data_IF_590810063972
#
_entry.id   IF_590810063972
#
_cell.length_a   1.000
_cell.length_b   1.000
_cell.length_c   1.000
_cell.angle_alpha   90.00
_cell.angle_beta   90.00
_cell.angle_gamma   90.00
#
_symmetry.space_group_name_H-M   'P 1'
#
loop_
_entity.id
_entity.type
_entity.pdbx_description
1 polymer ?
#
# COMPACT_ATOMS: atom_id res chain seq x y z
N UNK A 1 -45.45 -34.04 -29.13
CA UNK A 1 -45.87 -33.67 -27.53
C UNK A 1 -44.14 -33.42 -26.67
N UNK A 2 -44.02 -32.70 -26.13
CA UNK A 2 -42.58 -32.62 -26.12
C UNK A 2 -42.41 -33.10 -24.43
N UNK A 3 -41.88 -33.99 -23.95
CA UNK A 3 -41.49 -34.68 -22.52
C UNK A 3 -41.30 -33.57 -21.57
N UNK A 4 -42.54 -34.05 -20.64
CA UNK A 4 -42.75 -33.23 -19.54
C UNK A 4 -41.09 -32.82 -18.75
N UNK A 5 -41.33 -31.53 -18.00
CA UNK A 5 -39.69 -31.22 -17.17
C UNK A 5 -39.51 -32.47 -16.33
N UNK A 6 -40.63 -32.97 -15.41
CA UNK A 6 -40.42 -34.03 -14.44
C UNK A 6 -40.18 -35.53 -14.98
N UNK A 7 -40.67 -35.66 -16.68
CA UNK A 7 -39.89 -37.03 -17.31
C UNK A 7 -39.06 -36.88 -17.70
N UNK A 8 -37.92 -35.79 -18.15
CA UNK A 8 -36.69 -35.55 -18.60
C UNK A 8 -35.75 -35.82 -17.49
N UNK A 9 -36.10 -34.82 -16.38
CA UNK A 9 -35.64 -35.30 -15.13
C UNK A 9 -35.15 -36.46 -14.36
N UNK A 10 -36.21 -37.18 -14.65
CA UNK A 10 -36.33 -38.60 -14.27
C UNK A 10 -35.58 -39.93 -15.30
N UNK A 11 -35.80 -38.72 -16.52
CA UNK A 11 -34.86 -40.31 -17.34
C UNK A 11 -33.33 -39.73 -17.40
N UNK A 12 -32.80 -38.47 -16.92
CA UNK A 12 -31.55 -38.09 -16.65
C UNK A 12 -30.96 -38.74 -15.07
N UNK A 13 -32.24 -38.74 -14.10
CA UNK A 13 -31.96 -39.58 -13.29
C UNK A 13 -30.91 -41.06 -13.11
N UNK A 14 -32.53 -41.41 -14.41
CA UNK A 14 -32.23 -42.97 -14.71
C UNK A 14 -30.51 -42.97 -15.83
N UNK A 15 -30.53 -42.63 -16.54
CA UNK A 15 -29.25 -42.30 -17.24
C UNK A 15 -28.02 -42.41 -16.52
N UNK A 16 -28.07 -41.30 -15.44
CA UNK A 16 -26.72 -41.34 -14.67
C UNK A 16 -26.62 -42.22 -13.75
N UNK A 17 -28.08 -42.98 -13.26
CA UNK A 17 -27.62 -44.21 -12.07
C UNK A 17 -27.71 -45.51 -13.30
N UNK A 18 -27.51 -45.49 -14.09
CA UNK A 18 -27.43 -46.61 -15.58
C UNK A 18 -25.60 -46.15 -15.76
N UNK A 19 -25.14 -45.00 -15.63
CA UNK A 19 -23.73 -45.06 -16.39
C UNK A 19 -22.93 -44.82 -14.88
N UNK A 20 -23.60 -45.11 -13.56
CA UNK A 20 -23.58 -45.16 -12.09
C UNK A 20 -22.94 -46.41 -11.88
N UNK A 21 -23.58 -47.41 -12.29
CA UNK A 21 -23.79 -48.64 -12.39
C UNK A 21 -22.70 -49.19 -13.52
N UNK A 22 -22.73 -48.99 -14.75
CA UNK A 22 -21.51 -49.52 -15.30
C UNK A 22 -20.52 -48.72 -14.80
N UNK A 23 -20.09 -47.83 -14.52
CA UNK A 23 -18.55 -47.22 -14.07
C UNK A 23 -18.48 -47.98 -12.65
N UNK A 24 -19.27 -48.69 -11.97
CA UNK A 24 -19.18 -49.66 -10.66
C UNK A 24 -18.89 -50.95 -11.48
N UNK A 25 -19.50 -51.60 -12.49
CA UNK A 25 -19.03 -52.51 -13.08
C UNK A 25 -17.80 -52.85 -14.00
N UNK A 26 -17.28 -51.99 -14.23
CA UNK A 26 -16.09 -51.46 -14.86
C UNK A 26 -14.65 -51.30 -13.82
N UNK A 27 -15.41 -50.77 -12.44
CA UNK A 27 -14.41 -51.01 -11.70
C UNK A 27 -14.28 -52.41 -11.04
N UNK A 28 -15.06 -53.03 -10.78
CA UNK A 28 -14.93 -54.41 -9.88
C UNK A 28 -14.14 -55.33 -11.14
N UNK A 29 -14.70 -54.69 -12.16
CA UNK A 29 -13.76 -55.84 -13.68
C UNK A 29 -12.26 -55.17 -13.37
N UNK A 30 -12.16 -54.39 -13.38
CA UNK A 30 -11.04 -53.73 -12.94
C UNK A 30 -10.10 -54.13 -11.78
N UNK A 31 -10.82 -54.14 -10.93
CA UNK A 31 -9.95 -54.64 -9.72
C UNK A 31 -9.73 -56.07 -9.92
N UNK A 32 -10.67 -57.12 -10.51
CA UNK A 32 -10.82 -58.47 -10.99
C UNK A 32 -9.45 -58.66 -11.58
N UNK A 33 -9.01 -58.19 -13.00
CA UNK A 33 -8.67 -58.29 -14.01
C UNK A 33 -7.06 -57.75 -13.35
N UNK A 34 -6.76 -57.08 -12.18
CA UNK A 34 -6.07 -56.05 -11.40
C UNK A 34 -5.40 -57.55 -10.66
N UNK A 35 -6.13 -57.94 -10.01
CA UNK A 35 -5.61 -58.97 -9.18
C UNK A 35 -5.11 -60.68 -9.69
N UNK A 36 -6.05 -60.68 -10.83
CA UNK A 36 -5.72 -61.79 -12.26
C UNK A 36 -4.34 -61.94 -11.89
N UNK A 37 -3.87 -60.25 -12.72
CA UNK A 37 -2.50 -60.04 -13.13
C UNK A 37 -1.72 -59.55 -12.00
N UNK A 38 -2.34 -59.75 -10.87
CA UNK A 38 -0.91 -59.44 -9.73
C UNK A 38 -0.50 -57.71 -9.71
N UNK A 39 -1.39 -56.80 -10.15
CA UNK A 39 -1.03 -55.40 -10.40
C UNK A 39 -1.80 -54.11 -9.58
N UNK A 40 -1.15 -53.49 -8.98
CA UNK A 40 -1.82 -52.32 -8.03
C UNK A 40 -1.78 -51.35 -8.90
N UNK A 41 -2.57 -51.00 -10.20
CA UNK A 41 -3.65 -49.56 -10.85
C UNK A 41 -4.17 -48.76 -9.53
N UNK A 42 -3.81 -48.92 -8.53
CA UNK A 42 -4.34 -47.69 -7.91
C UNK A 42 -2.85 -46.80 -7.76
N UNK A 43 -1.71 -47.09 -7.93
CA UNK A 43 -0.16 -46.65 -7.87
C UNK A 43 0.18 -45.64 -8.70
N UNK A 44 -0.65 -45.84 -9.82
CA UNK A 44 -0.57 -45.41 -10.92
C UNK A 44 -0.84 -43.83 -11.04
N UNK A 45 -2.00 -43.39 -10.04
CA UNK A 45 -1.95 -41.71 -9.80
C UNK A 45 -0.53 -40.87 -8.60
N UNK A 46 0.40 -41.75 -8.45
CA UNK A 46 1.24 -41.05 -7.43
C UNK A 46 2.84 -41.35 -8.09
N UNK A 47 2.56 -41.26 -9.66
CA UNK A 47 4.06 -41.35 -10.33
C UNK A 47 5.00 -42.34 -9.95
N UNK A 48 4.83 -43.28 -9.44
CA UNK A 48 5.65 -44.48 -9.10
C UNK A 48 5.28 -45.31 -9.70
N UNK A 49 5.45 -45.46 -11.39
CA UNK A 49 5.30 -46.05 -12.09
C UNK A 49 5.76 -47.67 -11.83
N UNK A 50 7.04 -47.54 -11.07
CA UNK A 50 7.70 -48.99 -10.44
C UNK A 50 7.25 -49.83 -9.59
N UNK A 51 5.95 -49.17 -8.91
CA UNK A 51 5.09 -49.83 -7.87
C UNK A 51 3.84 -50.65 -8.49
N UNK A 52 3.47 -49.75 -9.57
CA UNK A 52 2.07 -50.07 -10.43
C UNK A 52 2.65 -50.83 -10.89
N UNK A 53 3.29 -51.45 -11.78
CA UNK A 53 4.06 -52.88 -12.56
C UNK A 53 5.36 -53.65 -12.02
N UNK A 54 4.84 -54.84 -11.17
CA UNK A 54 5.78 -55.46 -10.17
C UNK A 54 6.91 -56.02 -11.83
N UNK A 55 6.10 -55.91 -12.59
CA UNK A 55 7.07 -56.69 -14.15
C UNK A 55 8.27 -55.77 -14.07
N UNK A 56 8.47 -54.77 -14.08
CA UNK A 56 9.67 -53.84 -14.43
C UNK A 56 10.76 -53.77 -13.45
N UNK A 57 10.36 -54.68 -12.66
CA UNK A 57 12.00 -55.14 -11.43
C UNK A 57 12.85 -56.09 -12.37
N UNK A 58 12.17 -56.57 -12.92
CA UNK A 58 13.25 -57.72 -14.62
C UNK A 58 13.67 -56.93 -15.90
N UNK A 59 13.35 -55.58 -15.59
CA UNK A 59 13.79 -54.88 -16.71
C UNK A 59 14.99 -53.60 -15.96
N UNK A 60 15.90 -53.11 -17.10
CA UNK A 60 16.87 -52.50 -17.16
C UNK A 60 18.00 -53.38 -17.21
N UNK A 61 19.18 -51.94 -17.09
CA UNK A 61 20.82 -52.76 -16.84
C UNK A 61 21.09 -53.52 -15.94
N UNK A 62 20.28 -52.69 -14.71
CA UNK A 62 20.56 -53.21 -13.38
C UNK A 62 18.91 -54.34 -12.34
N UNK A 63 18.49 -55.40 -13.25
CA UNK A 63 17.59 -55.49 -13.19
C UNK A 63 17.80 -56.08 -11.42
N UNK A 64 16.23 -55.61 -10.76
CA UNK A 64 15.76 -55.92 -9.42
C UNK A 64 15.44 -57.54 -8.77
N UNK A 65 14.79 -57.96 -9.55
CA UNK A 65 14.80 -59.35 -10.06
C UNK A 65 15.19 -59.85 -11.44
N UNK A 66 15.72 -61.61 -11.02
CA UNK A 66 16.45 -62.28 -12.57
C UNK A 66 15.15 -62.91 -13.01
N UNK A 67 15.01 -62.60 -14.16
CA UNK A 67 13.77 -62.79 -14.98
C UNK A 67 13.87 -65.03 -15.14
N UNK A 68 15.15 -65.22 -14.90
CA UNK A 68 15.01 -66.72 -14.84
C UNK A 68 14.36 -67.48 -14.43
N UNK A 69 13.65 -66.81 -13.35
CA UNK A 69 13.32 -66.90 -12.15
C UNK A 69 11.44 -67.01 -12.46
N UNK A 70 10.71 -66.70 -13.35
CA UNK A 70 9.92 -66.71 -13.73
C UNK A 70 9.31 -68.15 -14.45
N UNK A 71 7.94 -68.78 -13.46
CA UNK A 71 7.76 -70.26 -13.87
C UNK A 71 6.87 -69.87 -15.15
N UNK A 72 6.77 -71.02 -16.10
CA UNK A 72 6.56 -70.69 -17.66
C UNK A 72 5.28 -70.54 -17.47
N UNK A 73 4.38 -71.02 -16.76
CA UNK A 73 3.00 -71.07 -16.76
C UNK A 73 2.46 -69.73 -16.14
N UNK A 74 3.43 -68.65 -15.82
CA UNK A 74 3.07 -67.14 -15.55
C UNK A 74 3.48 -66.12 -16.89
N UNK A 75 4.15 -66.82 -17.80
CA UNK A 75 4.60 -66.41 -18.55
C UNK A 75 3.68 -65.82 -19.70
N UNK A 76 2.42 -65.76 -19.89
CA UNK A 76 1.59 -65.09 -20.76
C UNK A 76 0.85 -64.16 -19.94
N UNK A 77 0.76 -64.33 -18.14
CA UNK A 77 0.43 -63.27 -17.77
C UNK A 77 1.26 -61.86 -17.92
N UNK A 78 2.77 -62.33 -17.45
CA UNK A 78 4.01 -61.26 -17.75
C UNK A 78 3.86 -60.82 -18.78
N UNK A 79 3.94 -61.27 -19.91
CA UNK A 79 3.71 -60.83 -21.15
C UNK A 79 2.66 -59.80 -20.90
N UNK A 80 1.41 -60.17 -20.89
CA UNK A 80 0.49 -59.14 -21.12
C UNK A 80 0.91 -57.66 -20.25
N UNK A 81 1.39 -57.77 -18.98
CA UNK A 81 2.03 -56.90 -18.05
C UNK A 81 3.06 -55.94 -18.61
N UNK A 82 3.74 -56.34 -19.40
CA UNK A 82 4.83 -56.07 -20.10
C UNK A 82 4.00 -55.29 -21.41
N UNK A 83 2.94 -55.71 -22.17
CA UNK A 83 2.50 -54.94 -23.39
C UNK A 83 1.58 -53.49 -22.72
N UNK A 84 1.04 -53.85 -21.36
CA UNK A 84 0.32 -52.57 -20.37
C UNK A 84 1.20 -51.91 -20.12
N UNK A 85 2.21 -52.12 -19.46
CA UNK A 85 3.12 -51.44 -18.86
C UNK A 85 3.85 -50.41 -20.08
N UNK A 86 4.30 -50.96 -21.52
CA UNK A 86 4.74 -50.21 -22.32
C UNK A 86 3.65 -48.97 -22.76
N UNK A 87 2.11 -49.82 -22.85
CA UNK A 87 1.08 -48.56 -23.10
C UNK A 87 0.86 -47.61 -22.37
N UNK A 88 1.29 -47.81 -20.89
CA UNK A 88 0.98 -46.78 -19.85
C UNK A 88 2.18 -45.76 -19.73
N UNK A 89 3.25 -46.04 -20.23
CA UNK A 89 4.50 -45.60 -19.88
C UNK A 89 4.58 -44.85 -21.31
N UNK A 90 4.17 -45.08 -22.33
CA UNK A 90 4.02 -44.78 -23.75
C UNK A 90 2.95 -43.22 -23.36
N UNK A 91 1.86 -43.37 -23.11
CA UNK A 91 1.12 -42.45 -23.19
C UNK A 91 1.50 -41.69 -21.87
N UNK A 92 2.03 -41.93 -21.04
CA UNK A 92 2.91 -40.59 -19.59
C UNK A 92 3.44 -40.08 -20.64
N UNK A 93 4.22 -40.57 -21.49
CA UNK A 93 5.58 -39.72 -21.85
C UNK A 93 4.75 -38.72 -23.18
N UNK A 94 3.98 -39.35 -23.80
CA UNK A 94 3.27 -38.46 -24.24
C UNK A 94 2.42 -36.96 -23.35
N UNK A 95 1.81 -37.46 -22.63
CA UNK A 95 1.10 -36.44 -21.27
C UNK A 95 2.34 -35.55 -21.33
N UNK A 96 3.25 -36.10 -20.60
CA UNK A 96 4.68 -35.53 -20.19
C UNK A 96 5.49 -34.28 -21.80
N UNK A 97 5.11 -34.65 -22.46
CA UNK A 97 5.44 -33.68 -24.12
C UNK A 97 4.56 -33.23 -23.87
N UNK A 98 2.86 -32.84 -23.71
CA UNK A 98 2.21 -31.94 -24.12
C UNK A 98 2.65 -30.85 -23.19
N UNK A 99 2.40 -31.25 -21.53
CA UNK A 99 2.89 -30.25 -20.65
C UNK A 99 4.18 -29.57 -20.46
N UNK A 100 5.28 -30.17 -21.42
CA UNK A 100 6.47 -29.52 -22.36
C UNK A 100 6.33 -28.48 -22.83
N UNK A 101 5.22 -28.75 -23.81
CA UNK A 101 4.80 -28.01 -24.96
C UNK A 101 3.76 -26.50 -24.57
N UNK A 102 3.08 -26.80 -23.64
CA UNK A 102 2.13 -25.66 -22.80
C UNK A 102 3.26 -24.76 -21.86
N UNK A 103 4.03 -25.75 -21.45
CA UNK A 103 4.92 -24.59 -19.89
C UNK A 103 5.94 -23.90 -21.67
N UNK A 104 6.67 -24.54 -22.75
CA UNK A 104 7.12 -23.88 -23.66
C UNK A 104 6.49 -22.54 -23.67
N UNK A 105 5.07 -22.31 -23.85
CA UNK A 105 4.31 -21.53 -24.50
C UNK A 105 4.01 -20.26 -23.61
N UNK A 106 4.26 -20.79 -22.47
CA UNK A 106 3.84 -19.48 -21.05
C UNK A 106 5.08 -19.40 -20.73
N UNK A 107 6.52 -19.80 -21.05
CA UNK A 107 7.59 -19.28 -21.01
C UNK A 107 7.81 -18.17 -22.20
N UNK A 108 7.21 -18.72 -23.01
CA UNK A 108 7.38 -17.67 -24.20
C UNK A 108 6.58 -16.03 -24.15
N UNK A 109 5.13 -16.27 -23.62
CA UNK A 109 4.52 -15.16 -23.35
C UNK A 109 5.41 -14.18 -22.02
N UNK A 110 5.89 -15.09 -20.92
CA UNK A 110 6.15 -14.44 -20.02
C UNK A 110 7.28 -13.70 -20.55
N UNK A 111 8.28 -14.00 -21.26
CA UNK A 111 9.60 -13.34 -21.82
C UNK A 111 9.05 -12.69 -22.75
N UNK A 112 7.94 -12.62 -23.45
CA UNK A 112 7.57 -11.33 -24.20
C UNK A 112 7.02 -10.11 -23.35
N UNK A 113 6.50 -10.93 -21.99
CA UNK A 113 6.01 -9.82 -21.45
C UNK A 113 7.46 -8.91 -20.63
N UNK A 114 8.57 -9.77 -19.95
CA UNK A 114 9.66 -9.20 -19.36
C UNK A 114 10.35 -8.05 -20.47
N UNK A 115 10.73 -8.52 -21.79
CA UNK A 115 10.76 -7.76 -22.72
C UNK A 115 10.11 -6.27 -22.17
N UNK A 116 8.73 -6.64 -22.52
CA UNK A 116 8.13 -4.85 -22.61
C UNK A 116 7.95 -4.52 -21.03
N UNK A 117 8.27 -4.51 -19.72
CA UNK A 117 9.09 -4.32 -18.50
C UNK A 117 10.20 -4.31 -18.90
N UNK A 118 10.94 -4.38 -18.91
CA UNK A 118 12.53 -3.97 -19.64
C UNK A 118 12.83 -2.82 -19.93
N UNK A 119 11.87 -2.49 -20.81
CA UNK A 119 11.50 -1.26 -21.78
C UNK A 119 11.27 -0.58 -21.27
N UNK A 120 9.97 -0.53 -20.44
CA UNK A 120 9.03 0.54 -19.53
C UNK A 120 10.37 1.26 -18.27
N UNK A 121 10.94 0.08 -17.66
CA UNK A 121 12.30 0.53 -16.70
C UNK A 121 12.87 0.82 -18.09
N UNK A 122 13.47 0.85 -18.45
CA UNK A 122 14.85 1.93 -19.67
C UNK A 122 14.60 2.93 -19.60
N UNK A 123 13.40 3.19 -20.10
CA UNK A 123 12.59 4.25 -20.04
C UNK A 123 12.69 5.24 -18.73
N UNK A 124 12.29 4.77 -18.03
CA UNK A 124 12.06 5.33 -16.06
C UNK A 124 13.65 5.24 -15.47
N UNK A 125 14.86 4.73 -16.45
CA UNK A 125 16.19 4.68 -15.93
C UNK A 125 16.87 5.60 -16.88
N UNK A 126 16.31 6.13 -18.12
CA UNK A 126 16.78 6.87 -19.02
C UNK A 126 16.30 8.31 -18.56
N UNK A 127 15.38 8.48 -18.16
CA UNK A 127 14.48 9.42 -17.41
C UNK A 127 15.23 10.14 -16.05
N UNK A 128 15.81 8.91 -14.96
CA UNK A 128 16.52 9.02 -13.92
C UNK A 128 17.82 9.35 -13.50
N UNK A 129 18.60 9.07 -15.06
CA UNK A 129 19.90 9.03 -14.75
C UNK A 129 20.96 7.90 -14.20
N UNK A 130 20.23 6.82 -13.55
CA UNK A 130 20.69 5.96 -12.96
C UNK A 130 20.65 4.77 -13.76
N UNK A 131 22.73 4.33 -14.10
CA UNK A 131 23.25 2.86 -14.85
C UNK A 131 23.09 2.23 -13.89
N UNK A 132 22.56 0.34 -13.50
CA UNK A 132 22.48 -0.68 -13.22
C UNK A 132 23.21 -1.91 -14.04
N UNK A 133 24.49 -1.85 -14.19
CA UNK A 133 25.44 -3.17 -14.96
C UNK A 133 25.75 -4.22 -13.94
N UNK A 134 25.46 -5.49 -13.77
CA UNK A 134 25.87 -5.87 -13.07
C UNK A 134 26.67 -7.29 -13.55
N UNK A 135 27.61 -7.21 -14.10
CA UNK A 135 28.43 -8.16 -14.69
C UNK A 135 30.20 -7.73 -14.60
N UNK A 136 29.88 -7.68 -13.08
CA UNK A 136 31.84 -8.00 -12.46
C UNK A 136 31.14 -9.08 -11.50
N UNK A 137 32.15 -9.89 -11.37
CA UNK A 137 32.31 -11.38 -10.87
C UNK A 137 31.50 -12.26 -10.85
N UNK A 138 32.30 -13.54 -11.81
CA UNK A 138 32.96 -14.91 -11.14
C UNK A 138 33.34 -15.87 -12.60
N UNK A 139 34.56 -16.25 -12.26
CA UNK A 139 34.94 -17.14 -13.13
C UNK A 139 35.95 -17.75 -12.72
N UNK A 140 36.09 -19.34 -12.39
CA UNK A 140 36.80 -20.53 -12.38
C UNK A 140 36.75 -21.16 -11.61
N UNK A 141 37.22 -22.75 -11.39
CA UNK A 141 36.72 -23.44 -10.68
C UNK A 141 37.24 -25.21 -11.22
N UNK A 142 38.13 -24.97 -11.72
CA UNK A 142 39.10 -26.41 -11.50
C UNK A 142 38.26 -27.94 -11.87
N UNK A 143 39.15 -28.48 -12.92
CA UNK A 143 39.52 -30.30 -13.21
C UNK A 143 40.26 -31.03 -12.10
N UNK A 144 40.35 -31.93 -12.19
CA UNK A 144 41.24 -33.31 -12.23
C UNK A 144 40.70 -34.49 -11.66
N UNK A 145 40.85 -36.27 -12.04
CA UNK A 145 41.95 -36.58 -12.67
C UNK A 145 41.75 -38.11 -12.61
N UNK A 146 42.32 -38.88 -13.74
CA UNK A 146 42.67 -40.74 -13.62
C UNK A 146 42.01 -41.72 -13.16
N UNK A 147 41.87 -42.46 -14.20
CA UNK A 147 43.24 -43.29 -15.27
C UNK A 147 42.52 -44.97 -15.75
N UNK A 148 43.27 -45.73 -16.10
CA UNK A 148 43.72 -46.65 -16.59
C UNK A 148 42.72 -48.13 -16.89
N UNK A 149 42.61 -48.62 -17.78
CA UNK A 149 43.21 -49.80 -18.34
C UNK A 149 43.50 -51.54 -18.01
N UNK A 150 43.88 -52.23 -18.78
CA UNK A 150 44.40 -53.80 -18.96
C UNK A 150 43.04 -54.60 -18.84
N UNK A 151 42.81 -55.08 -20.27
CA UNK A 151 43.50 -55.65 -21.93
C UNK A 151 43.80 -57.10 -21.55
N UNK A 152 43.31 -57.98 -22.50
CA UNK A 152 44.17 -59.10 -22.97
C UNK A 152 43.90 -60.49 -21.95
N UNK A 153 43.65 -61.70 -22.58
CA UNK A 153 43.86 -62.45 -23.57
C UNK A 153 43.57 -63.71 -23.42
N UNK A 154 43.31 -64.72 -23.88
CA UNK A 154 43.49 -65.65 -25.10
C UNK A 154 43.59 -67.02 -24.65
N UNK A 155 43.10 -67.81 -25.46
CA UNK A 155 43.59 -69.55 -25.79
C UNK A 155 43.33 -70.29 -24.87
N UNK A 156 42.16 -71.71 -24.87
CA UNK A 156 42.65 -72.68 -25.77
C UNK A 156 42.07 -73.95 -25.95
N UNK A 157 41.60 -75.21 -26.29
CA UNK A 157 41.83 -75.87 -27.04
C UNK A 157 40.77 -77.14 -27.31
N UNK A 158 40.36 -77.85 -28.61
CA UNK A 158 40.85 -79.38 -28.72
C UNK A 158 39.69 -79.91 -28.78
N UNK A 159 39.22 -80.94 -29.47
CA UNK A 159 39.99 -81.79 -30.57
C UNK A 159 39.08 -82.23 -31.73
N UNK A 160 40.14 -83.22 -32.12
CA UNK A 160 39.90 -83.39 -34.27
C UNK A 160 38.31 -84.38 -34.16
N UNK A 161 37.34 -83.54 -35.78
CA UNK A 161 37.16 -84.39 -36.50
C UNK A 161 37.46 -84.83 -37.41
N UNK A 162 37.11 -85.61 -38.44
CA UNK A 162 37.98 -85.81 -40.00
C UNK A 162 37.86 -85.10 -40.82
N UNK A 163 39.00 -85.18 -41.64
CA UNK A 163 39.22 -84.24 -42.94
C UNK A 163 38.09 -84.36 -43.63
N UNK A 164 37.34 -85.17 -43.61
CA UNK A 164 36.17 -84.60 -44.78
C UNK A 164 35.08 -84.20 -44.15
N UNK A 165 34.83 -84.37 -42.83
CA UNK A 165 33.42 -83.50 -41.86
C UNK A 165 34.43 -82.42 -41.75
N UNK A 166 35.77 -81.44 -41.32
CA UNK A 166 36.68 -80.53 -41.84
C UNK A 166 36.17 -79.70 -42.77
N UNK A 167 36.38 -80.22 -43.44
CA UNK A 167 36.17 -79.51 -45.03
C UNK A 167 34.75 -79.12 -45.36
N UNK A 168 33.29 -79.64 -45.19
CA UNK A 168 31.85 -79.44 -44.73
C UNK A 168 32.07 -78.47 -43.83
N UNK A 169 32.59 -78.75 -42.58
CA UNK A 169 32.60 -77.83 -41.52
C UNK A 169 33.58 -76.65 -41.32
N UNK A 170 34.61 -76.41 -42.37
CA UNK A 170 35.24 -75.34 -42.88
C UNK A 170 34.22 -74.39 -43.06
N UNK A 171 33.76 -74.93 -44.46
CA UNK A 171 32.65 -73.91 -45.57
C UNK A 171 31.60 -73.38 -44.50
N UNK A 172 31.17 -74.44 -43.33
CA UNK A 172 30.19 -74.02 -42.20
C UNK A 172 30.45 -72.84 -42.01
N UNK A 173 31.53 -73.13 -40.82
CA UNK A 173 32.86 -72.42 -40.08
C UNK A 173 33.18 -71.12 -40.99
N UNK A 174 33.23 -71.23 -42.01
CA UNK A 174 33.04 -69.84 -43.12
C UNK A 174 32.34 -69.50 -43.10
N UNK A 175 31.08 -70.04 -43.78
CA UNK A 175 29.69 -68.79 -43.38
C UNK A 175 29.56 -68.46 -42.27
N UNK A 176 29.58 -69.20 -41.05
CA UNK A 176 29.37 -68.71 -39.64
C UNK A 176 29.90 -67.53 -39.34
N UNK A 177 31.35 -67.74 -39.84
CA UNK A 177 32.36 -66.82 -39.32
C UNK A 177 32.07 -65.40 -40.11
N UNK A 178 31.49 -65.66 -41.64
CA UNK A 178 30.76 -64.83 -42.43
C UNK A 178 29.90 -63.96 -41.85
N UNK A 179 28.52 -64.89 -41.16
CA UNK A 179 27.40 -64.62 -40.62
C UNK A 179 27.96 -63.76 -39.24
N UNK A 180 29.08 -63.95 -38.48
CA UNK A 180 29.37 -63.86 -36.98
C UNK A 180 30.10 -62.02 -37.28
N UNK A 181 31.27 -62.14 -38.53
CA UNK A 181 31.13 -60.52 -38.49
C UNK A 181 30.60 -59.98 -39.24
N UNK A 182 29.50 -60.54 -40.22
CA UNK A 182 27.58 -59.56 -39.92
C UNK A 182 27.27 -58.97 -39.22
N UNK A 183 26.98 -60.20 -38.09
CA UNK A 183 26.57 -59.80 -36.88
C UNK A 183 27.38 -58.98 -35.77
N UNK A 184 28.65 -58.91 -36.07
CA UNK A 184 29.59 -57.94 -35.22
C UNK A 184 29.19 -56.85 -35.58
N UNK A 185 29.29 -56.41 -37.02
CA UNK A 185 29.05 -55.01 -37.81
C UNK A 185 27.95 -54.86 -37.40
N UNK A 186 27.18 -55.45 -37.90
CA UNK A 186 25.16 -54.67 -37.10
C UNK A 186 25.34 -54.53 -35.20
N UNK A 187 26.10 -54.78 -35.17
CA UNK A 187 26.33 -54.94 -33.44
C UNK A 187 27.04 -53.66 -32.95
N UNK A 188 28.02 -53.59 -33.85
CA UNK A 188 28.88 -52.18 -33.82
C UNK A 188 27.81 -50.86 -34.44
N UNK A 189 27.41 -50.98 -35.51
CA UNK A 189 26.45 -50.05 -35.40
C UNK A 189 25.10 -50.02 -34.86
N UNK A 190 24.85 -50.86 -34.07
CA UNK A 190 23.58 -50.67 -33.44
C UNK A 190 24.20 -50.02 -32.08
N UNK A 191 25.69 -50.21 -31.70
CA UNK A 191 26.53 -49.77 -30.75
C UNK A 191 26.36 -48.26 -30.64
N UNK A 192 27.29 -47.99 -32.26
CA UNK A 192 27.40 -46.73 -32.39
C UNK A 192 25.97 -45.94 -32.61
N UNK A 193 25.40 -46.35 -32.66
CA UNK A 193 23.82 -45.91 -32.57
C UNK A 193 23.29 -45.51 -31.09
N UNK A 194 23.55 -46.74 -30.67
CA UNK A 194 22.72 -46.38 -29.09
C UNK A 194 23.91 -45.48 -28.32
N UNK A 195 25.30 -45.44 -28.78
CA UNK A 195 25.88 -44.59 -28.03
C UNK A 195 25.91 -42.56 -28.64
N UNK A 196 25.43 -42.69 -29.75
CA UNK A 196 24.94 -40.97 -30.05
C UNK A 196 23.35 -40.83 -29.75
N UNK A 197 22.60 -42.06 -29.57
CA UNK A 197 21.61 -41.98 -28.83
C UNK A 197 21.47 -41.30 -27.07
N UNK A 198 22.52 -41.97 -26.71
CA UNK A 198 23.14 -41.61 -24.73
C UNK A 198 23.41 -40.27 -25.12
N UNK A 199 24.66 -40.25 -26.10
CA UNK A 199 25.47 -38.39 -26.21
C UNK A 199 23.78 -37.33 -26.27
N UNK A 200 23.10 -37.57 -27.31
CA UNK A 200 21.69 -36.98 -26.85
C UNK A 200 20.79 -36.46 -25.95
N UNK A 201 20.82 -38.47 -25.18
CA UNK A 201 20.57 -37.65 -24.33
C UNK A 201 20.83 -37.14 -23.00
N UNK A 202 22.56 -37.07 -22.93
CA UNK A 202 22.56 -36.21 -22.32
C UNK A 202 22.97 -34.49 -22.40
N UNK A 203 22.65 -34.60 -23.36
CA UNK A 203 22.89 -32.59 -23.89
C UNK A 203 21.50 -32.01 -23.91
N UNK A 204 20.71 -33.09 -23.62
CA UNK A 204 19.41 -32.71 -23.48
C UNK A 204 19.12 -32.58 -21.74
N UNK A 205 19.42 -33.81 -21.06
CA UNK A 205 19.42 -33.24 -19.76
C UNK A 205 20.38 -32.27 -19.16
N UNK A 206 21.68 -31.43 -20.12
CA UNK A 206 22.10 -31.22 -19.36
C UNK A 206 21.32 -29.17 -20.21
N UNK A 207 20.56 -29.27 -21.35
CA UNK A 207 19.86 -28.28 -21.33
C UNK A 207 18.50 -28.18 -20.27
N UNK A 208 18.01 -29.25 -20.08
CA UNK A 208 16.97 -29.09 -18.83
C UNK A 208 17.52 -28.78 -17.33
N UNK A 209 18.98 -29.05 -17.07
CA UNK A 209 19.23 -29.05 -15.77
C UNK A 209 19.67 -27.23 -16.16
N UNK A 210 20.38 -26.68 -17.22
CA UNK A 210 20.52 -25.18 -17.43
C UNK A 210 19.00 -24.38 -17.54
N UNK A 211 17.93 -24.74 -17.94
CA UNK A 211 16.72 -24.51 -17.77
C UNK A 211 16.02 -24.46 -16.12
N UNK A 212 15.98 -25.38 -15.52
CA UNK A 212 16.21 -25.37 -13.92
C UNK A 212 16.85 -24.17 -13.44
N UNK A 213 18.24 -23.97 -13.42
CA UNK A 213 18.87 -22.99 -12.83
C UNK A 213 17.86 -21.34 -13.65
N UNK A 214 17.48 -21.39 -14.68
CA UNK A 214 17.55 -20.41 -15.02
C UNK A 214 16.20 -20.00 -14.34
N UNK A 215 14.84 -20.57 -14.39
CA UNK A 215 13.64 -20.30 -13.64
C UNK A 215 14.11 -20.45 -12.17
N UNK A 216 15.00 -21.27 -11.45
CA UNK A 216 15.62 -20.76 -10.17
C UNK A 216 15.79 -19.28 -9.66
N UNK A 217 16.31 -18.99 -11.04
CA UNK A 217 17.45 -17.58 -10.75
C UNK A 217 16.19 -16.08 -11.07
N UNK A 218 15.12 -16.73 -11.76
CA UNK A 218 14.09 -15.69 -12.07
C UNK A 218 13.09 -16.03 -11.20
N UNK A 219 12.89 -16.77 -10.44
CA UNK A 219 12.09 -16.77 -9.61
C UNK A 219 12.88 -15.91 -8.22
N UNK A 220 14.43 -15.83 -7.84
CA UNK A 220 14.95 -14.99 -6.98
C UNK A 220 15.09 -13.78 -7.47
N UNK A 221 14.74 -13.38 -8.68
CA UNK A 221 15.28 -11.75 -9.07
C UNK A 221 13.54 -11.23 -8.90
N UNK A 222 12.39 -11.94 -9.56
CA UNK A 222 10.63 -11.80 -8.91
C UNK A 222 10.74 -11.18 -7.79
N UNK A 223 11.16 -12.40 -6.54
CA UNK A 223 10.95 -12.03 -5.10
C UNK A 223 12.14 -10.82 -4.92
N UNK A 224 13.28 -10.57 -5.41
CA UNK A 224 13.54 -9.06 -5.14
C UNK A 224 12.39 -7.75 -5.70
N UNK A 225 12.10 -8.18 -6.77
CA UNK A 225 11.59 -6.70 -7.25
C UNK A 225 10.11 -6.75 -6.71
N UNK A 226 9.44 -7.95 -6.27
CA UNK A 226 8.12 -7.96 -5.00
C UNK A 226 8.59 -7.41 -4.12
N UNK A 227 9.99 -7.31 -3.58
CA UNK A 227 10.21 -6.61 -2.28
C UNK A 227 10.19 -5.10 -2.22
N UNK A 228 10.99 -4.67 -3.28
CA UNK A 228 11.57 -3.38 -4.17
C UNK A 228 9.97 -2.30 -4.55
N UNK A 229 9.47 -3.17 -4.72
CA UNK A 229 7.88 -2.81 -5.45
C UNK A 229 7.25 -2.19 -4.21
N UNK A 230 7.32 -3.15 -3.05
CA UNK A 230 6.49 -3.23 -1.70
C UNK A 230 6.94 -2.13 -1.16
N UNK A 231 8.68 -1.74 -0.91
CA UNK A 231 8.93 -0.57 0.24
C UNK A 231 8.73 1.17 -0.73
N UNK A 232 8.41 0.81 -2.12
CA UNK A 232 8.21 2.03 -3.19
C UNK A 232 7.06 1.80 -2.45
N UNK A 233 5.99 1.41 -2.35
CA UNK A 233 4.31 1.22 -2.45
C UNK A 233 4.25 2.23 -1.34
N UNK A 234 4.93 1.48 0.16
CA UNK A 234 4.62 2.06 1.51
C UNK A 234 5.57 3.60 1.65
N UNK A 235 6.66 4.01 0.43
CA UNK A 235 7.44 5.49 0.71
C UNK A 235 6.28 6.00 0.29
N UNK A 236 5.82 6.06 -1.23
CA UNK A 236 4.32 6.69 -1.83
C UNK A 236 3.65 6.88 -0.53
N UNK A 237 2.62 5.66 0.34
CA UNK A 237 1.83 6.05 1.32
C UNK A 237 1.83 7.08 2.27
N UNK A 238 3.23 6.84 2.75
CA UNK A 238 3.73 8.20 3.31
C UNK A 238 4.25 9.19 3.14
N UNK A 239 4.77 9.22 1.86
CA UNK A 239 4.33 10.76 1.26
C UNK A 239 2.66 11.31 0.84
N UNK A 240 2.19 10.27 0.48
CA UNK A 240 0.70 11.09 0.42
C UNK A 240 0.10 11.03 2.09
N UNK A 241 0.52 10.65 3.01
CA UNK A 241 -0.39 11.10 4.66
C UNK A 241 0.21 12.13 4.75
N UNK A 242 1.89 12.46 4.54
CA UNK A 242 1.91 13.79 4.63
C UNK A 242 1.36 14.70 3.72
N UNK A 243 1.08 14.81 3.10
CA UNK A 243 0.64 15.52 1.93
C UNK A 243 -0.78 15.87 2.49
N UNK A 244 -1.88 14.78 2.63
CA UNK A 244 -2.80 15.17 3.48
C UNK A 244 -3.17 15.74 4.65
N UNK A 245 -1.55 15.33 5.56
CA UNK A 245 -1.63 16.58 6.52
C UNK A 245 -1.73 17.60 6.45
N UNK A 246 -0.60 17.88 5.15
CA UNK A 246 -0.15 19.06 5.15
C UNK A 246 -1.78 20.46 4.33
N UNK A 247 -2.85 19.53 3.33
CA UNK A 247 -3.82 19.93 3.28
C UNK A 247 -4.54 20.17 4.59
N UNK A 248 -5.04 19.39 5.13
CA UNK A 248 -6.17 19.48 6.17
C UNK A 248 -5.31 20.64 7.15
N UNK A 249 -4.10 20.81 7.69
CA UNK A 249 -3.38 21.71 8.79
C UNK A 249 -3.60 23.30 7.71
N UNK A 250 -3.58 23.20 6.56
CA UNK A 250 -3.79 24.95 5.65
C UNK A 250 -5.30 25.05 5.48
N UNK A 251 -6.09 23.89 5.08
CA UNK A 251 -7.58 24.05 5.01
C UNK A 251 -7.98 24.96 6.68
N UNK A 252 -8.03 24.67 7.84
CA UNK A 252 -8.07 24.87 9.13
C UNK A 252 -7.63 25.95 9.18
N UNK A 253 -5.95 26.64 8.82
CA UNK A 253 -6.30 28.25 8.71
C UNK A 253 -6.77 29.01 7.89
N UNK A 254 -7.11 28.87 6.62
CA UNK A 254 -7.97 29.44 5.72
C UNK A 254 -8.92 29.93 6.15
N UNK A 255 -10.02 28.83 7.09
CA UNK A 255 -11.30 28.75 6.91
C UNK A 255 -11.46 29.44 8.36
N UNK A 256 -10.43 29.41 9.51
CA UNK A 256 -10.14 30.03 10.72
C UNK A 256 -10.12 31.92 10.16
N UNK A 257 -9.15 32.23 8.88
CA UNK A 257 -9.21 33.47 9.07
C UNK A 257 -10.34 33.82 8.52
N UNK A 258 -11.14 33.19 7.60
CA UNK A 258 -12.45 33.67 7.00
C UNK A 258 -13.62 33.76 8.04
N UNK A 259 -13.54 33.10 8.81
CA UNK A 259 -14.50 32.82 10.45
C UNK A 259 -14.35 33.97 10.72
N UNK A 260 -12.78 34.71 11.43
CA UNK A 260 -12.15 35.93 12.21
C UNK A 260 -12.89 37.14 11.48
N UNK A 261 -12.89 37.04 10.21
CA UNK A 261 -12.86 38.02 8.78
C UNK A 261 -14.47 38.45 9.46
N UNK A 262 -15.23 37.74 8.59
CA UNK A 262 -16.36 37.58 9.09
C UNK A 262 -17.21 37.91 10.57
N UNK A 263 -16.39 37.58 11.83
CA UNK A 263 -16.73 38.08 13.24
C UNK A 263 -16.92 39.65 13.35
N UNK A 264 -15.97 39.98 12.65
CA UNK A 264 -15.42 41.22 13.01
C UNK A 264 -15.77 41.93 12.19
N UNK A 265 -16.64 42.16 10.71
CA UNK A 265 -17.02 42.56 10.25
C UNK A 265 -18.81 42.48 10.70
N UNK A 266 -19.45 41.45 11.62
CA UNK A 266 -20.63 41.39 12.12
C UNK A 266 -20.37 42.21 13.35
N UNK A 267 -19.30 42.50 13.91
CA UNK A 267 -19.26 43.17 15.06
C UNK A 267 -19.54 44.40 14.76
N UNK A 268 -18.44 45.43 13.43
CA UNK A 268 -18.52 46.52 13.22
C UNK A 268 -19.76 46.85 12.83
N UNK A 269 -20.64 46.20 12.57
CA UNK A 269 -21.95 46.17 11.65
C UNK A 269 -22.95 46.21 12.94
N UNK A 270 -23.02 45.74 13.76
CA UNK A 270 -23.82 45.46 14.97
C UNK A 270 -23.67 47.06 15.51
N UNK A 271 -22.07 46.96 15.98
CA UNK A 271 -21.91 48.69 16.86
C UNK A 271 -22.37 50.12 15.89
N UNK A 272 -22.20 50.15 14.31
CA UNK A 272 -22.70 50.81 13.97
C UNK A 272 -24.01 51.29 14.39
N UNK A 273 -24.72 50.19 14.09
CA UNK A 273 -26.32 50.16 13.43
C UNK A 273 -26.45 50.68 15.18
N UNK A 274 -26.24 50.27 16.24
CA UNK A 274 -26.22 50.29 17.79
C UNK A 274 -26.26 51.69 18.07
N UNK A 275 -24.86 52.51 17.29
CA UNK A 275 -24.54 53.88 17.72
C UNK A 275 -25.74 54.65 17.27
N UNK A 276 -26.02 54.61 15.78
CA UNK A 276 -26.88 55.14 15.11
C UNK A 276 -28.29 55.21 15.80
N UNK A 277 -29.11 54.25 16.24
CA UNK A 277 -30.00 53.73 17.04
C UNK A 277 -30.05 54.57 18.20
N UNK A 278 -29.13 54.43 19.06
CA UNK A 278 -28.90 55.21 20.89
C UNK A 278 -28.82 56.89 20.51
N UNK A 279 -28.27 57.26 19.25
CA UNK A 279 -28.48 58.63 18.48
C UNK A 279 -29.91 59.25 18.66
N UNK A 280 -30.20 58.29 17.70
CA UNK A 280 -32.15 58.38 17.39
C UNK A 280 -32.95 58.83 18.61
N UNK A 281 -32.56 57.69 19.43
CA UNK A 281 -33.65 57.39 20.11
C UNK A 281 -33.70 58.24 21.56
N UNK A 282 -32.12 58.87 21.59
CA UNK A 282 -32.05 59.91 22.40
C UNK A 282 -32.49 61.23 22.49
N UNK A 283 -32.72 61.27 20.68
CA UNK A 283 -33.42 62.48 20.02
C UNK A 283 -34.55 62.46 20.25
N UNK A 284 -35.08 61.58 19.71
CA UNK A 284 -37.06 61.32 20.13
C UNK A 284 -37.47 61.46 21.89
N UNK A 285 -36.50 61.03 22.60
CA UNK A 285 -37.22 61.31 24.06
C UNK A 285 -37.15 62.72 24.41
N UNK A 286 -35.87 63.34 23.98
CA UNK A 286 -35.40 64.76 24.02
C UNK A 286 -36.91 65.73 23.52
N UNK A 287 -37.15 64.96 22.11
CA UNK A 287 -38.56 65.61 21.65
C UNK A 287 -39.86 65.18 22.64
N UNK A 288 -40.10 64.10 22.36
CA UNK A 288 -41.23 63.78 23.64
C UNK A 288 -41.61 64.33 24.98
N UNK A 289 -40.39 64.59 25.70
CA UNK A 289 -40.12 65.08 26.80
C UNK A 289 -40.07 66.94 26.52
N UNK A 290 -40.11 67.56 25.67
CA UNK A 290 -40.33 68.62 25.45
C UNK A 290 -41.82 68.89 24.75
N UNK A 291 -42.42 68.28 24.15
CA UNK A 291 -43.83 67.96 24.19
C UNK A 291 -44.45 68.12 25.57
N UNK A 292 -44.37 67.30 26.27
CA UNK A 292 -45.04 66.88 27.51
C UNK A 292 -44.86 68.26 28.61
N UNK A 293 -43.51 69.00 28.18
CA UNK A 293 -43.30 70.33 29.23
C UNK A 293 -44.28 71.38 28.71
N UNK A 294 -44.36 71.21 27.42
CA UNK A 294 -44.96 72.54 26.29
C UNK A 294 -46.44 71.97 26.62
N UNK A 295 -47.42 70.87 26.65
CA UNK A 295 -48.95 70.61 26.99
C UNK A 295 -48.77 71.08 28.14
N UNK A 296 -47.91 70.88 29.16
CA UNK A 296 -48.65 70.91 30.91
C UNK A 296 -48.09 72.52 31.16
N UNK A 297 -47.81 73.31 29.91
CA UNK A 297 -47.62 75.15 30.36
C UNK A 297 -48.64 75.44 29.41
N UNK A 298 -49.05 74.92 28.55
CA UNK A 298 -50.16 75.24 27.63
C UNK A 298 -51.45 75.13 28.33
N UNK A 299 -52.10 74.14 29.33
CA UNK A 299 -52.62 73.34 29.90
C UNK A 299 -52.75 74.58 31.15
N UNK A 300 -51.82 74.96 31.93
CA UNK A 300 -51.73 75.97 32.85
C UNK A 300 -52.00 77.49 32.80
N UNK A 301 -51.27 78.00 31.20
CA UNK A 301 -52.59 78.83 30.61
C UNK A 301 -53.42 78.63 30.48
N UNK A 302 -54.27 78.05 29.76
CA UNK A 302 -55.71 77.89 29.31
C UNK A 302 -56.42 77.81 30.85
N UNK A 303 -55.77 77.53 31.76
CA UNK A 303 -56.72 77.12 32.83
C UNK A 303 -56.82 78.46 33.65
N UNK A 304 -55.68 79.34 33.64
CA UNK A 304 -55.28 80.87 33.73
C UNK A 304 -56.04 81.80 32.58
N UNK A 305 -56.13 81.43 31.55
CA UNK A 305 -57.31 82.49 30.95
C UNK A 305 -58.64 81.86 31.28
N UNK A 306 -59.09 80.68 31.50
CA UNK A 306 -60.48 80.67 31.71
C UNK A 306 -60.84 80.94 33.14
N UNK A 307 -59.81 80.89 34.05
CA UNK A 307 -60.49 81.57 35.82
C UNK A 307 -60.24 82.87 35.21
N UNK A 308 -59.62 83.64 34.53
CA UNK A 308 -59.78 85.34 34.56
C UNK A 308 -60.66 85.40 33.39
N UNK A 309 -61.72 85.01 32.79
CA UNK A 309 -62.43 84.72 31.66
C UNK A 309 -62.50 85.49 30.13
N UNK A 310 -60.87 86.11 29.81
CA UNK A 310 -59.86 86.03 29.16
C UNK A 310 -59.91 85.08 27.74
N UNK A 311 -60.43 84.30 28.08
CA UNK A 311 -59.77 82.88 26.85
C UNK A 311 -60.74 83.19 25.24
N UNK A 312 -62.10 83.92 25.33
CA UNK A 312 -62.19 84.18 23.95
C UNK A 312 -61.44 85.42 23.30
N UNK A 313 -61.51 86.60 24.00
CA UNK A 313 -60.46 87.43 23.64
C UNK A 313 -58.79 87.20 22.85
N UNK A 314 -58.45 86.45 23.54
CA UNK A 314 -57.25 85.60 23.19
C UNK A 314 -57.12 85.06 21.86
N UNK A 315 -57.94 84.67 22.34
CA UNK A 315 -58.54 83.06 20.87
C UNK A 315 -58.20 83.72 19.84
N UNK A 316 -59.56 85.71 19.90
CA UNK A 316 -59.48 86.64 18.63
C UNK A 316 -58.23 87.33 18.28
N UNK A 317 -57.02 87.69 19.19
CA UNK A 317 -56.26 88.07 19.28
C UNK A 317 -55.20 86.88 18.53
N UNK A 318 -55.17 86.10 19.00
CA UNK A 318 -54.01 84.70 18.03
C UNK A 318 -54.74 84.72 16.99
N UNK A 319 -55.95 83.93 16.73
CA UNK A 319 -56.46 83.93 15.55
C UNK A 319 -56.72 85.15 14.24
N UNK A 320 -56.63 86.48 14.77
CA UNK A 320 -56.24 87.21 14.05
C UNK A 320 -55.00 87.85 13.31
N UNK A 321 -54.26 87.36 14.49
CA UNK A 321 -52.45 87.76 14.06
C UNK A 321 -51.67 86.47 13.28
N UNK A 322 -52.72 85.14 13.10
CA UNK A 322 -51.96 84.14 12.69
C UNK A 322 -52.76 84.47 11.33
N UNK A 323 -54.06 84.91 10.59
CA UNK A 323 -54.53 84.85 9.73
C UNK A 323 -53.47 86.36 8.96
N UNK A 324 -53.27 87.57 9.97
CA UNK A 324 -52.45 88.58 9.25
C UNK A 324 -50.45 87.90 9.22
N UNK A 325 -50.29 86.91 9.13
CA UNK A 325 -48.97 87.01 9.16
C UNK A 325 -48.35 85.34 9.89
N UNK A 326 -49.50 84.73 9.19
CA UNK A 326 -48.49 83.37 10.16
C UNK A 326 -47.08 82.84 9.74
N UNK A 327 -46.83 83.03 8.41
CA UNK A 327 -45.38 82.75 8.27
C UNK A 327 -44.05 83.43 8.91
N UNK A 328 -44.59 84.65 9.43
CA UNK A 328 -43.48 85.08 10.76
C UNK A 328 -43.17 84.59 12.27
N UNK A 329 -44.25 84.21 12.00
CA UNK A 329 -44.15 83.29 13.29
C UNK A 329 -43.01 82.29 14.07
N UNK A 330 -43.27 81.14 12.52
CA UNK A 330 -42.66 79.98 12.75
C UNK A 330 -41.28 80.68 12.56
N UNK A 331 -40.10 81.06 12.67
CA UNK A 331 -38.66 81.24 12.60
C UNK A 331 -38.28 79.45 11.42
N UNK A 332 -37.56 79.94 10.73
CA UNK A 332 -37.07 78.35 9.56
C UNK A 332 -36.15 77.96 10.72
N UNK A 333 -35.95 77.01 11.26
CA UNK A 333 -35.50 76.29 11.90
C UNK A 333 -34.26 75.45 11.16
N UNK A 334 -32.68 76.06 11.39
CA UNK A 334 -32.07 74.98 10.71
C UNK A 334 -32.30 73.29 10.52
N UNK A 335 -31.88 72.68 9.29
CA UNK A 335 -32.09 71.51 9.57
C UNK A 335 -31.04 70.71 10.56
N UNK A 336 -30.09 71.20 10.86
CA UNK A 336 -29.00 70.98 12.04
C UNK A 336 -29.57 71.16 13.39
N UNK A 337 -30.53 72.14 13.96
CA UNK A 337 -30.71 72.03 15.02
C UNK A 337 -32.01 70.75 15.78
N UNK A 338 -32.41 70.16 14.68
CA UNK A 338 -33.42 68.89 14.92
C UNK A 338 -33.05 68.38 15.64
N UNK A 339 -31.79 67.88 15.61
CA UNK A 339 -30.87 66.46 16.25
C UNK A 339 -30.02 67.18 17.41
N UNK A 340 -30.00 68.36 17.76
CA UNK A 340 -28.83 68.93 18.87
C UNK A 340 -30.07 68.76 20.21
N UNK A 341 -29.49 68.36 21.02
CA UNK A 341 -30.17 67.74 22.37
C UNK A 341 -30.30 69.21 23.38
N UNK A 342 -28.94 69.94 22.92
CA UNK A 342 -29.18 71.00 23.62
C UNK A 342 -30.10 72.31 23.32
N UNK A 343 -30.54 72.17 22.59
CA UNK A 343 -30.95 73.08 21.15
C UNK A 343 -32.69 72.98 21.57
N UNK A 344 -33.43 71.19 21.90
CA UNK A 344 -34.35 71.43 22.41
C UNK A 344 -34.57 71.25 23.56
N UNK A 345 -34.00 71.48 24.60
CA UNK A 345 -34.54 71.90 26.41
C UNK A 345 -33.42 72.83 26.71
N UNK A 346 -33.70 73.97 26.28
CA UNK A 346 -33.05 74.99 27.03
C UNK A 346 -32.47 75.02 28.37
N UNK A 347 -31.06 75.39 28.56
CA UNK A 347 -30.89 75.33 30.05
C UNK A 347 -31.16 76.34 30.84
N UNK A 348 -31.65 77.07 30.78
CA UNK A 348 -32.44 78.69 31.59
C UNK A 348 -33.58 78.13 32.03
N UNK A 349 -34.56 77.61 32.45
CA UNK A 349 -35.80 77.21 32.69
C UNK A 349 -35.19 76.59 34.43
N UNK A 350 -35.54 77.49 34.91
CA UNK A 350 -35.35 77.36 36.47
C UNK A 350 -36.53 76.53 37.05
N UNK A 351 -36.51 75.40 38.01
CA UNK A 351 -36.66 74.61 38.15
C UNK A 351 -37.74 74.99 39.70
N UNK A 352 -39.31 74.68 39.77
CA UNK A 352 -39.84 75.28 41.14
C UNK A 352 -39.32 74.25 42.16
N UNK A 353 -39.20 74.82 43.60
CA UNK A 353 -38.42 74.11 44.63
C UNK A 353 -38.74 73.32 45.00
N UNK A 354 -40.05 73.01 44.91
CA UNK A 354 -40.72 71.51 45.11
C UNK A 354 -40.09 70.11 44.34
N UNK A 355 -40.16 70.71 42.54
CA UNK A 355 -39.48 69.99 41.73
C UNK A 355 -38.19 69.60 42.08
N UNK A 356 -37.59 70.57 42.41
CA UNK A 356 -36.10 70.69 42.80
C UNK A 356 -35.75 70.03 44.30
N UNK A 357 -36.42 69.68 44.70
CA UNK A 357 -36.08 68.61 46.08
C UNK A 357 -36.25 67.39 45.52
N UNK A 358 -37.51 67.13 44.81
CA UNK A 358 -38.02 66.16 44.46
C UNK A 358 -36.86 65.23 43.81
N UNK A 359 -36.01 66.22 42.58
CA UNK A 359 -35.19 65.81 41.42
C UNK A 359 -33.82 65.38 42.25
N UNK A 360 -33.72 66.69 43.56
CA UNK A 360 -32.68 65.93 44.32
C UNK A 360 -32.63 64.69 45.07
N UNK A 361 -34.09 64.22 45.90
CA UNK A 361 -33.57 63.11 46.16
C UNK A 361 -33.38 62.23 45.41
N UNK A 362 -34.20 62.06 44.26
CA UNK A 362 -34.18 60.76 42.95
C UNK A 362 -32.91 61.11 42.90
N UNK A 363 -31.72 62.13 42.53
CA UNK A 363 -30.61 62.51 42.25
C UNK A 363 -29.75 61.32 43.35
N UNK A 364 -30.00 61.90 44.86
CA UNK A 364 -29.40 60.85 46.14
C UNK A 364 -29.28 59.80 45.92
N UNK A 365 -30.80 59.06 45.72
CA UNK A 365 -30.97 57.84 45.76
C UNK A 365 -30.68 56.89 44.38
N UNK A 366 -30.35 57.61 43.51
CA UNK A 366 -29.66 57.59 42.16
C UNK A 366 -28.18 57.67 42.31
N UNK A 367 -27.67 58.25 43.03
CA UNK A 367 -26.18 58.30 43.38
C UNK A 367 -25.23 57.42 44.45
N UNK A 368 -26.73 56.72 45.04
CA UNK A 368 -26.44 55.94 45.99
C UNK A 368 -26.10 54.57 45.48
N UNK A 369 -27.17 54.31 44.61
CA UNK A 369 -27.14 53.01 43.40
C UNK A 369 -26.21 52.90 42.57
N UNK A 370 -25.80 54.30 41.86
CA UNK A 370 -24.32 54.03 41.12
C UNK A 370 -23.28 53.63 42.22
N UNK A 371 -22.85 54.79 43.23
CA UNK A 371 -21.79 54.29 44.59
C UNK A 371 -21.87 52.88 44.38
N UNK A 372 -23.15 51.86 44.54
CA UNK A 372 -23.39 50.59 44.71
C UNK A 372 -23.12 49.95 43.78
N UNK A 373 -23.37 50.11 42.59
CA UNK A 373 -22.96 49.35 41.13
C UNK A 373 -21.48 49.81 41.33
N UNK A 374 -20.52 50.95 41.40
CA UNK A 374 -19.30 51.07 41.56
C UNK A 374 -18.70 50.24 42.66
N UNK A 375 -18.99 49.71 43.33
CA UNK A 375 -18.48 48.91 44.52
C UNK A 375 -18.17 47.40 43.80
N UNK A 376 -19.18 47.33 43.04
CA UNK A 376 -19.65 45.95 42.48
C UNK A 376 -18.78 45.70 41.45
N UNK A 377 -18.77 46.76 40.31
CA UNK A 377 -18.11 47.11 39.50
C UNK A 377 -16.19 47.29 39.77
N UNK A 378 -15.81 46.95 40.74
CA UNK A 378 -14.65 47.42 41.55
C UNK A 378 -14.11 45.82 41.96
N UNK A 379 -15.59 45.13 42.66
CA UNK A 379 -14.91 43.79 43.43
C UNK A 379 -15.17 42.99 41.81
N UNK A 380 -15.89 43.17 40.82
CA UNK A 380 -15.70 42.00 39.93
C UNK A 380 -14.53 42.80 38.79
N UNK A 381 -14.04 43.90 38.81
CA UNK A 381 -12.47 44.77 38.19
C UNK A 381 -11.43 43.60 39.15
N UNK A 382 -11.26 43.59 40.53
CA UNK A 382 -10.38 42.99 41.17
C UNK A 382 -10.10 41.53 40.79
N UNK A 383 -11.64 40.78 40.82
CA UNK A 383 -11.46 39.26 40.42
C UNK A 383 -11.05 38.85 39.12
N UNK A 384 -11.62 39.87 38.03
CA UNK A 384 -10.78 39.77 36.65
C UNK A 384 -9.21 39.90 36.75
N UNK A 385 -8.86 41.01 37.64
CA UNK A 385 -7.37 41.07 38.05
C UNK A 385 -6.50 40.23 38.46
N UNK A 386 -7.17 39.69 39.13
CA UNK A 386 -6.80 38.16 40.05
C UNK A 386 -6.34 36.81 39.15
N UNK A 387 -7.62 36.71 38.14
CA UNK A 387 -8.10 35.91 37.33
C UNK A 387 -6.92 36.02 36.12
N UNK A 388 -6.24 37.54 35.41
CA UNK A 388 -5.57 37.57 34.83
C UNK A 388 -3.93 37.33 35.47
N UNK A 389 -3.93 37.46 36.79
CA UNK A 389 -2.64 37.11 37.74
C UNK A 389 -2.32 35.55 37.36
N UNK A 390 -3.52 35.00 37.84
CA UNK A 390 -3.60 33.51 38.33
C UNK A 390 -3.21 32.83 36.12
N UNK A 391 -3.84 33.39 35.33
CA UNK A 391 -3.90 32.96 33.76
C UNK A 391 -2.15 33.49 33.80
N UNK A 392 -1.58 34.20 33.71
CA UNK A 392 -0.66 34.82 33.47
C UNK A 392 0.74 33.69 34.28
N UNK A 393 0.91 33.56 35.41
CA UNK A 393 1.40 32.25 36.42
C UNK A 393 1.14 30.80 35.53
N UNK A 394 -0.17 30.78 35.11
CA UNK A 394 -0.33 29.53 34.13
C UNK A 394 0.68 29.19 33.02
N UNK A 395 0.49 30.46 32.40
CA UNK A 395 1.03 30.93 30.76
C UNK A 395 2.67 30.56 30.89
N UNK A 396 3.35 30.91 32.35
CA UNK A 396 4.77 31.07 32.80
C UNK A 396 4.98 29.55 33.12
N UNK A 397 4.46 28.78 34.04
CA UNK A 397 4.56 27.72 34.23
C UNK A 397 4.38 26.75 32.62
N UNK A 398 3.07 26.96 31.75
CA UNK A 398 3.18 26.19 30.59
C UNK A 398 4.70 26.83 29.65
N UNK A 399 5.13 28.16 29.85
CA UNK A 399 6.38 28.51 29.11
C UNK A 399 7.19 27.47 29.36
N UNK A 400 7.36 27.23 30.91
CA UNK A 400 8.73 26.58 31.44
C UNK A 400 8.67 25.47 31.02
N UNK A 401 7.86 24.75 30.92
CA UNK A 401 7.28 23.41 30.76
C UNK A 401 7.97 23.37 29.14
N UNK A 402 7.67 24.16 28.33
CA UNK A 402 7.93 23.65 26.82
C UNK A 402 9.60 23.56 26.95
N UNK A 403 10.10 24.68 27.33
CA UNK A 403 11.54 24.95 27.33
C UNK A 403 12.69 24.02 28.60
N UNK A 404 11.72 23.34 29.47
CA UNK A 404 12.31 22.02 29.98
C UNK A 404 12.08 21.00 28.47
N UNK A 405 10.92 20.97 28.00
CA UNK A 405 10.94 19.89 26.71
C UNK A 405 12.00 20.08 25.35
N UNK A 406 12.03 21.37 25.37
CA UNK A 406 12.83 21.95 24.48
C UNK A 406 14.81 21.55 24.84
N UNK A 407 14.85 21.59 25.88
CA UNK A 407 16.17 21.36 26.65
C UNK A 407 16.25 19.71 26.34
N UNK A 408 15.55 19.06 26.65
CA UNK A 408 15.45 17.66 26.88
C UNK A 408 15.70 17.30 25.56
N UNK A 409 14.32 17.37 24.69
CA UNK A 409 14.66 17.09 22.88
C UNK A 409 15.98 17.39 22.50
N UNK A 410 16.50 19.06 23.03
CA UNK A 410 17.82 19.09 22.16
C UNK A 410 19.09 18.25 23.23
N UNK A 411 18.57 17.74 24.31
CA UNK A 411 20.16 17.08 24.70
C UNK A 411 19.64 15.39 23.96
N UNK A 412 18.79 15.19 24.47
CA UNK A 412 18.55 13.45 23.07
C UNK A 412 18.84 14.01 21.35
N UNK A 413 19.05 15.20 20.70
CA UNK A 413 19.43 15.50 19.80
C UNK A 413 20.99 15.18 19.87
N UNK A 414 21.65 16.12 20.54
CA UNK A 414 23.19 15.93 20.66
C UNK A 414 23.57 14.76 21.22
N UNK A 415 23.21 13.80 22.36
CA UNK A 415 23.40 12.51 22.65
C UNK A 415 23.37 11.36 21.11
N UNK A 416 22.21 11.68 20.62
CA UNK A 416 22.29 10.87 18.98
C UNK A 416 23.48 10.95 18.22
N UNK A 417 23.83 12.34 17.90
CA UNK A 417 24.25 12.82 16.97
C UNK A 417 25.61 12.65 18.00
N UNK A 418 26.38 12.40 18.69
CA UNK A 418 27.52 11.92 19.91
C UNK A 418 27.50 10.63 18.98
N UNK A 419 26.52 10.02 19.51
CA UNK A 419 26.89 8.11 19.40
C UNK A 419 26.91 7.70 17.82
N UNK A 420 26.29 9.02 16.76
CA UNK A 420 26.75 9.23 15.35
C UNK A 420 28.16 9.55 15.04
N UNK A 421 28.38 10.20 15.63
CA UNK A 421 30.01 10.60 15.52
C UNK A 421 31.11 8.99 15.79
N UNK A 422 30.74 8.84 17.19
CA UNK A 422 31.31 7.77 17.66
C UNK A 422 31.07 6.16 16.32
N UNK A 423 30.22 6.35 16.40
CA UNK A 423 30.33 5.10 15.16
C UNK A 423 30.79 5.27 13.89
N UNK A 424 30.87 6.43 13.32
CA UNK A 424 31.92 7.00 12.27
C UNK A 424 32.94 6.63 12.30
N UNK A 425 33.18 7.25 13.63
CA UNK A 425 34.96 6.95 14.16
C UNK A 425 35.42 5.73 14.20
N UNK A 426 34.54 4.77 14.58
CA UNK A 426 34.42 2.80 14.60
C UNK A 426 34.77 2.27 13.51
N UNK A 427 33.82 3.01 12.20
CA UNK A 427 33.84 2.56 11.28
C UNK A 427 35.16 3.30 10.07
N UNK A 428 35.83 4.12 10.72
CA UNK A 428 36.67 4.71 9.99
C UNK A 428 38.29 3.82 10.57
N UNK A 429 38.22 3.45 12.20
CA UNK A 429 39.36 2.91 12.36
C UNK A 429 39.54 0.97 11.95
N UNK A 430 38.38 0.60 11.58
CA UNK A 430 37.83 -0.71 10.88
C UNK A 430 37.87 -0.44 9.58
N UNK A 431 38.34 0.54 8.65
CA UNK A 431 38.73 0.66 7.27
C UNK A 431 40.38 0.60 7.44
N UNK A 432 41.08 1.88 8.39
CA UNK A 432 42.51 1.88 8.69
C UNK A 432 42.81 0.16 9.24
N UNK A 433 42.42 -0.28 9.66
CA UNK A 433 42.82 -1.61 10.16
C UNK A 433 43.08 -2.62 8.81
N UNK A 434 41.83 -2.84 8.06
CA UNK A 434 41.54 -3.81 7.10
C UNK A 434 42.51 -3.33 5.98
N UNK A 435 42.47 -1.52 5.88
CA UNK A 435 43.87 -1.53 4.93
C UNK A 435 45.22 -1.49 5.45
N UNK A 436 45.62 -2.01 6.87
CA UNK A 436 47.08 -2.58 7.05
C UNK A 436 47.04 -3.88 7.27
N UNK A 437 45.93 -4.82 6.77
CA UNK A 437 45.66 -6.56 7.08
C UNK A 437 46.02 -6.52 5.76
N UNK A 438 45.46 -5.33 4.73
CA UNK A 438 45.66 -5.83 3.16
C UNK A 438 46.97 -5.27 2.43
N UNK A 439 47.87 -4.43 3.37
CA UNK A 439 49.25 -4.42 3.27
C UNK A 439 50.08 -5.29 3.90
N UNK A 440 49.80 -5.98 5.10
CA UNK A 440 50.54 -7.70 5.32
C UNK A 440 49.83 -8.39 4.58
N UNK A 441 48.87 -8.63 4.57
CA UNK A 441 48.32 -9.64 3.26
C UNK A 441 49.40 -9.62 1.87
N UNK A 442 49.48 -8.45 1.31
CA UNK A 442 50.29 -7.97 -0.14
C UNK A 442 51.72 -8.26 0.54
N UNK A 443 52.31 -7.80 1.81
CA UNK A 443 53.73 -8.05 1.99
C UNK A 443 53.99 -9.86 1.57
N UNK A 444 52.88 -10.41 2.79
CA UNK A 444 53.03 -11.85 2.68
C UNK A 444 53.34 -12.39 1.39
N UNK A 445 52.27 -12.01 0.73
CA UNK A 445 52.26 -12.71 -0.87
C UNK A 445 53.14 -12.13 -1.66
N UNK A 446 54.23 -10.67 -1.37
CA UNK A 446 55.10 -11.00 -2.20
C UNK A 446 56.25 -11.33 -1.46
N UNK A 447 56.51 -12.02 -0.25
CA UNK A 447 57.69 -12.53 0.18
C UNK A 447 57.55 -14.09 -0.23
N UNK A 448 56.07 -14.62 0.10
CA UNK A 448 55.56 -15.60 -0.68
C UNK A 448 56.22 -16.37 -2.13
N UNK A 449 55.78 -15.26 -2.96
CA UNK A 449 56.28 -15.04 -4.51
C UNK A 449 57.84 -14.42 -4.60
N UNK A 450 58.93 -15.04 -4.22
CA UNK A 450 60.21 -14.82 -4.21
C UNK A 450 60.23 -14.13 -5.30
N UNK A 451 61.40 -13.32 -6.10
CA UNK A 451 61.86 -12.06 -7.10
C UNK A 451 61.54 -12.67 -8.05
N UNK A 452 60.43 -13.57 -8.59
CA UNK A 452 60.16 -13.50 -10.06
C UNK A 452 59.65 -12.78 -11.04
N UNK A 453 59.52 -12.00 -10.35
CA UNK A 453 58.09 -11.11 -11.17
C UNK A 453 59.24 -9.74 -11.77
N UNK A 454 60.20 -9.92 -12.22
CA UNK A 454 61.07 -8.99 -12.81
C UNK A 454 61.40 -9.88 -14.16
N UNK A 455 60.77 -10.62 -14.76
CA UNK A 455 60.62 -10.66 -16.55
C UNK A 455 59.33 -10.70 -16.90
N UNK A 456 58.21 -9.48 -17.21
CA UNK A 456 57.51 -9.60 -18.55
C UNK A 456 57.11 -8.17 -18.47
#
# INVERSE_FOLDING_TARGET
MRANSIERRKEREVALALRQRELDELRARKEQLSGELGMELSALGNEDISTAFPVIGYCGSRPKKDARKIPVENLGSVMNQFEIAIGAITQNNRDLKQQISELNRCIKSETENFVRLREAAKVLADSTGVSLDPNAVQHMGNKSRDGTENDESVQGEGEEETISSLTKQKILVAKEIRAGRQLVKKKEEAVLAIDNALQSRKSAVDELNALYNDIRVTDRDIKSEKETLRQIITEHDAVDAKLNEAIERNVSKTRLLIEQGTNEIKSELAETVSASRRGQERVMKAQEFRVDQLEKRLESIQRALKNNHLSRDVEAIVSQRWASGGDSLVEPYPEDCLYNIEAIIPSQETCHPAIYNLLLTEKERLARRISLLGIIAKEKKEVIDALACKAEALARECQQAIQELDHVASAAAYEEEMQRVEAMEYIQKQRLHYSDLFKEMWKLKSRAHGPLWKSY
#
